data_IF_254309174706
#
_entry.id   IF_254309174706
#
_cell.length_a   1.000
_cell.length_b   1.000
_cell.length_c   1.000
_cell.angle_alpha   90.00
_cell.angle_beta   90.00
_cell.angle_gamma   90.00
#
_symmetry.space_group_name_H-M   'P 1'
#
loop_
_entity.id
_entity.type
_entity.pdbx_description
1 polymer ?
#
# COMPACT_ATOMS: atom_id res chain seq x y z
N UNK A 1 -0.94 2.26 24.63
CA UNK A 1 -1.79 1.08 24.50
C UNK A 1 -2.39 1.04 22.64
N UNK A 2 -3.71 0.45 22.70
CA UNK A 2 -3.92 0.27 21.21
C UNK A 2 -3.76 2.10 20.12
N UNK A 3 -2.90 2.11 19.76
CA UNK A 3 -2.91 3.41 18.48
C UNK A 3 -3.98 3.58 17.55
N UNK A 4 -4.77 2.58 17.31
CA UNK A 4 -6.10 3.07 16.22
C UNK A 4 -6.94 3.18 17.52
N UNK A 5 -7.18 2.67 18.44
CA UNK A 5 -8.04 3.04 19.68
C UNK A 5 -8.59 4.57 19.30
N UNK A 6 -7.23 5.39 19.65
CA UNK A 6 -6.95 6.87 19.89
C UNK A 6 -7.41 7.38 18.67
N UNK A 7 -7.18 6.95 17.40
CA UNK A 7 -7.36 7.88 16.35
C UNK A 7 -8.64 7.28 15.62
N UNK A 8 -9.53 6.57 16.17
CA UNK A 8 -10.82 6.16 15.90
C UNK A 8 -11.52 6.71 15.29
N UNK A 9 -11.56 8.48 16.12
CA UNK A 9 -12.78 8.89 15.40
C UNK A 9 -12.81 9.85 14.37
N UNK A 10 -11.01 9.67 13.54
CA UNK A 10 -10.67 10.69 12.19
C UNK A 10 -10.97 9.35 10.96
N UNK A 11 -11.59 8.28 11.48
CA UNK A 11 -11.76 7.35 10.23
C UNK A 11 -13.37 6.94 10.63
N UNK A 12 -14.27 7.43 9.86
CA UNK A 12 -15.42 6.75 9.30
C UNK A 12 -15.84 5.68 9.93
N UNK A 13 -16.85 4.83 10.23
CA UNK A 13 -16.74 3.13 10.69
C UNK A 13 -16.98 3.14 9.14
N UNK A 14 -17.75 2.89 8.06
CA UNK A 14 -17.33 2.38 6.57
C UNK A 14 -15.87 2.30 6.29
N UNK A 15 -14.72 3.54 6.72
CA UNK A 15 -13.27 3.50 6.10
C UNK A 15 -12.55 2.37 6.70
N UNK A 16 -13.07 2.57 8.24
CA UNK A 16 -12.28 1.33 9.77
C UNK A 16 -13.05 -0.32 9.07
N UNK A 17 -13.80 -0.33 8.88
CA UNK A 17 -14.11 -1.64 8.43
C UNK A 17 -13.93 -1.75 6.85
N UNK A 18 -13.90 -1.46 6.14
CA UNK A 18 -12.60 -1.45 4.81
C UNK A 18 -11.11 -1.36 4.94
N UNK A 19 -10.32 -0.88 5.99
CA UNK A 19 -9.28 -0.99 6.42
C UNK A 19 -9.17 -1.88 6.98
N UNK A 20 -10.17 -2.75 7.98
CA UNK A 20 -9.82 -3.72 8.50
C UNK A 20 -9.65 -4.99 7.56
N UNK A 21 -10.52 -4.71 6.58
CA UNK A 21 -10.53 -6.36 5.08
C UNK A 21 -8.92 -5.66 4.66
N UNK A 22 -8.53 -5.03 4.17
CA UNK A 22 -7.05 -4.65 3.52
C UNK A 22 -5.86 -5.22 4.88
N UNK A 23 -6.24 -4.91 6.31
CA UNK A 23 -5.02 -5.48 6.57
C UNK A 23 -5.07 -6.91 7.16
N UNK A 24 -6.42 -7.50 7.36
CA UNK A 24 -6.49 -8.63 7.37
C UNK A 24 -6.62 -9.49 6.35
N UNK A 25 -6.35 -8.87 4.93
CA UNK A 25 -6.15 -10.05 3.79
C UNK A 25 -4.49 -9.67 3.49
N UNK A 26 -4.10 -9.10 4.31
CA UNK A 26 -2.59 -8.83 4.22
C UNK A 26 -2.28 -8.27 3.25
N UNK A 27 -2.75 -7.29 2.57
CA UNK A 27 -2.61 -6.43 1.59
C UNK A 27 -1.67 -5.23 1.65
N UNK A 28 -1.51 -4.79 3.42
CA UNK A 28 -0.07 -4.11 3.41
C UNK A 28 1.29 -4.81 3.32
N UNK A 29 2.31 -3.79 3.00
CA UNK A 29 3.54 -4.11 3.15
C UNK A 29 4.17 -2.87 3.69
N UNK A 30 5.22 -3.03 4.91
CA UNK A 30 5.41 -2.44 5.47
C UNK A 30 7.26 -2.42 4.90
N UNK A 31 7.38 -0.58 4.34
CA UNK A 31 9.22 -0.70 3.61
C UNK A 31 9.70 -0.74 4.68
N UNK A 32 9.21 0.56 5.59
CA UNK A 32 10.35 1.05 6.55
C UNK A 32 9.19 1.16 7.96
N UNK A 33 9.93 1.40 9.24
CA UNK A 33 8.98 1.42 10.15
C UNK A 33 10.21 1.68 11.43
N UNK A 34 9.83 2.51 12.13
CA UNK A 34 10.06 2.60 13.68
C UNK A 34 9.63 3.83 14.60
N UNK A 35 9.77 4.29 15.55
CA UNK A 35 9.34 4.79 16.96
C UNK A 35 8.73 6.14 16.16
N UNK A 36 8.77 6.37 15.57
CA UNK A 36 7.73 7.93 14.69
C UNK A 36 7.70 8.10 13.43
N UNK A 37 8.40 7.15 12.35
CA UNK A 37 7.75 7.07 10.80
C UNK A 37 7.29 5.94 10.44
N UNK A 38 6.18 5.16 9.48
CA UNK A 38 6.11 4.21 9.24
C UNK A 38 6.24 4.49 7.36
N UNK A 39 6.25 3.64 6.38
CA UNK A 39 6.14 3.76 4.97
C UNK A 39 5.83 2.44 4.41
N UNK A 40 4.70 2.68 3.70
CA UNK A 40 4.25 1.70 3.15
C UNK A 40 3.49 1.31 1.85
N UNK A 41 3.19 -0.10 1.42
CA UNK A 41 2.37 0.09 0.10
C UNK A 41 1.11 -0.59 0.80
N UNK A 42 -0.18 -0.41 0.45
CA UNK A 42 -0.91 -1.21 0.28
C UNK A 42 -1.42 -1.61 -0.97
N UNK A 43 -1.87 -2.75 -1.02
CA UNK A 43 -2.17 -3.25 -2.81
C UNK A 43 -3.99 -3.43 -2.49
N UNK A 44 -4.26 -2.21 -3.79
CA UNK A 44 -5.97 -2.62 -3.55
C UNK A 44 -5.89 -2.82 -5.13
N UNK A 45 -6.86 -1.43 -6.02
CA UNK A 45 -7.38 -1.77 -7.44
C UNK A 45 -5.68 -1.13 -8.03
N UNK A 46 -4.53 -0.67 -7.62
CA UNK A 46 -3.00 -0.36 -7.68
C UNK A 46 -2.21 -0.66 -6.56
N UNK A 47 -0.80 -0.43 -6.40
CA UNK A 47 -0.51 0.02 -5.52
C UNK A 47 -0.12 1.21 -4.90
N UNK A 48 -0.93 1.59 -3.82
CA UNK A 48 -0.94 2.64 -2.79
C UNK A 48 0.55 3.13 -2.16
N UNK A 49 1.01 4.03 -2.12
CA UNK A 49 2.15 4.82 -1.01
C UNK A 49 1.42 5.61 0.31
N UNK A 50 1.97 4.90 1.26
CA UNK A 50 1.31 5.49 2.34
C UNK A 50 2.67 5.77 3.00
N UNK A 51 2.51 6.73 3.63
CA UNK A 51 3.81 7.49 4.46
C UNK A 51 2.93 8.43 6.11
N UNK A 52 3.35 7.83 6.75
CA UNK A 52 3.03 8.13 8.25
C UNK A 52 3.66 8.21 9.25
N UNK A 53 3.73 9.63 10.00
CA UNK A 53 4.73 10.75 10.55
C UNK A 53 4.21 10.51 12.07
N UNK A 54 4.65 10.59 13.28
CA UNK A 54 4.41 10.89 14.01
C UNK A 54 5.38 11.89 15.16
N UNK A 55 4.86 13.25 14.99
CA UNK A 55 5.45 14.28 16.12
C UNK A 55 4.72 14.57 17.68
N UNK A 56 5.24 13.80 18.47
CA UNK A 56 4.64 13.77 20.03
C UNK A 56 3.51 13.17 19.87
N UNK A 57 2.06 13.98 20.11
CA UNK A 57 0.79 13.46 20.09
C UNK A 57 -0.03 13.22 19.15
N UNK A 58 0.55 13.72 18.01
CA UNK A 58 -0.19 13.97 16.59
C UNK A 58 0.53 13.09 15.69
N UNK A 59 -0.21 12.55 14.79
CA UNK A 59 0.19 11.44 13.30
C UNK A 59 -0.40 12.13 12.42
N UNK A 60 0.89 12.55 11.13
CA UNK A 60 0.56 12.66 10.04
C UNK A 60 0.72 11.85 9.11
N UNK A 61 -0.68 12.22 8.35
CA UNK A 61 -0.96 10.81 7.44
C UNK A 61 -1.26 11.51 6.39
N UNK A 62 -0.40 10.99 4.71
CA UNK A 62 -0.42 11.07 3.82
C UNK A 62 -0.80 9.32 2.75
N UNK A 63 -1.19 9.80 1.89
CA UNK A 63 -1.45 8.70 0.97
C UNK A 63 -1.54 9.15 -0.54
N UNK A 64 -1.27 8.14 -1.75
CA UNK A 64 -1.94 8.49 -2.83
C UNK A 64 -3.08 7.94 -3.63
N UNK A 65 -3.99 7.64 -2.96
CA UNK A 65 -5.07 7.14 -3.19
C UNK A 65 -5.32 7.91 -3.63
N UNK A 66 -6.68 7.57 -4.98
CA UNK A 66 -7.54 9.21 -5.31
C UNK A 66 -8.88 9.80 -4.30
N UNK A 67 -9.32 8.92 -3.64
CA UNK A 67 -9.68 9.37 -2.60
C UNK A 67 -9.46 10.24 -1.62
N UNK A 68 -8.41 10.04 -1.48
CA UNK A 68 -7.32 10.88 -0.22
C UNK A 68 -6.94 11.89 -1.30
N UNK A 69 -6.40 12.26 -2.36
CA UNK A 69 -5.86 13.34 -3.53
C UNK A 69 -7.47 14.26 -3.60
N UNK A 70 -8.33 13.54 -3.22
CA UNK A 70 -9.97 14.35 -3.48
C UNK A 70 -10.40 14.70 -2.41
N UNK A 71 -10.37 14.26 -2.01
CA UNK A 71 -11.45 14.50 -0.16
C UNK A 71 -10.24 14.99 0.85
N UNK A 72 -8.95 14.66 1.01
CA UNK A 72 -8.31 15.00 1.98
C UNK A 72 -9.19 14.41 3.37
N UNK A 73 -9.23 13.32 3.72
CA UNK A 73 -9.40 12.30 4.53
C UNK A 73 -9.03 11.55 4.81
N UNK A 74 -9.03 10.81 6.00
CA UNK A 74 -8.46 9.79 6.56
C UNK A 74 -9.03 8.57 5.64
N UNK A 75 -8.28 7.80 4.56
CA UNK A 75 -9.11 6.44 3.54
C UNK A 75 -8.51 5.52 4.38
N UNK A 76 -9.14 4.49 3.55
CA UNK A 76 -8.84 2.75 4.26
C UNK A 76 -7.84 2.47 4.21
N UNK A 77 -7.07 2.81 3.05
CA UNK A 77 -5.29 2.65 3.34
C UNK A 77 -4.46 3.08 4.32
N UNK A 78 -4.97 4.28 4.65
CA UNK A 78 -4.16 5.01 5.88
C UNK A 78 -4.64 3.82 7.07
N UNK A 79 -5.96 3.74 7.28
CA UNK A 79 -6.29 2.78 8.29
C UNK A 79 -6.16 1.66 8.16
N UNK A 80 -5.73 0.56 7.42
CA UNK A 80 -4.99 -0.57 7.27
C UNK A 80 -3.65 -0.37 7.87
N UNK A 81 -2.72 0.80 7.16
CA UNK A 81 -1.28 0.72 7.56
C UNK A 81 -1.32 0.78 9.25
N UNK A 82 -2.57 2.22 9.53
CA UNK A 82 -2.06 2.17 11.23
C UNK A 82 -2.69 1.05 12.36
N UNK A 83 -3.26 0.34 11.34
CA UNK A 83 -3.51 -1.24 11.91
C UNK A 83 -2.23 -1.99 11.78
N UNK A 84 -1.47 -2.29 10.86
CA UNK A 84 -0.50 -2.79 10.62
C UNK A 84 1.03 -2.41 11.64
N UNK A 85 0.95 -0.62 11.76
CA UNK A 85 2.40 -0.23 12.25
C UNK A 85 1.89 -0.52 13.63
N UNK A 86 0.08 -0.68 14.40
CA UNK A 86 0.18 -1.12 15.83
C UNK A 86 0.35 -2.39 15.71
N UNK A 87 0.51 -3.10 15.02
CA UNK A 87 0.69 -4.92 15.16
C UNK A 87 2.75 -5.17 15.65
N UNK A 88 2.74 -3.92 14.63
CA UNK A 88 4.56 -3.90 15.03
C UNK A 88 4.94 -3.38 15.97
N UNK A 89 4.37 -2.48 16.64
CA UNK A 89 4.70 -1.58 17.82
C UNK A 89 5.30 -0.34 17.04
N UNK A 90 4.83 -0.10 15.88
CA UNK A 90 5.88 1.18 15.38
C UNK A 90 4.60 2.87 15.72
N UNK A 91 5.16 3.37 15.86
CA UNK A 91 4.44 5.06 16.09
C UNK A 91 4.13 5.16 16.79
N UNK A 92 4.97 4.40 18.22
CA UNK A 92 5.07 4.49 19.57
C UNK A 92 5.26 5.94 20.24
N UNK A 93 6.22 6.84 19.33
CA UNK A 93 6.54 8.38 19.97
C UNK A 93 7.87 7.97 20.75
N UNK A 94 8.66 9.30 21.22
CA UNK A 94 9.94 9.19 22.13
C UNK A 94 9.88 9.03 23.50
N UNK A 95 8.28 9.47 23.38
CA UNK A 95 8.00 9.76 24.89
C UNK A 95 7.01 8.52 25.58
N UNK A 96 6.59 7.17 24.44
CA UNK A 96 5.81 6.31 24.99
C UNK A 96 4.48 6.96 25.09
N UNK A 97 3.58 8.19 25.08
CA UNK A 97 2.86 8.81 24.95
C UNK A 97 1.68 7.91 23.63
N UNK A 98 0.70 7.83 24.38
CA UNK A 98 -0.70 7.58 22.99
C UNK A 98 -0.76 8.57 22.22
N UNK A 99 -0.73 8.86 20.34
CA UNK A 99 -1.37 9.68 19.75
C UNK A 99 -2.64 10.25 19.90
N UNK A 100 -3.37 11.38 19.92
CA UNK A 100 -4.57 11.66 20.08
C UNK A 100 -4.73 12.29 19.03
N UNK A 101 -4.42 13.06 17.74
CA UNK A 101 -4.52 13.55 17.24
C UNK A 101 -4.16 12.73 15.88
N UNK A 102 -4.76 13.01 14.80
CA UNK A 102 -4.21 12.61 13.53
C UNK A 102 -4.40 14.09 12.19
N UNK A 103 -3.74 13.72 11.99
CA UNK A 103 -3.69 15.35 10.71
C UNK A 103 -3.08 14.76 9.37
N UNK A 104 -3.66 15.70 8.44
CA UNK A 104 -3.17 15.14 6.82
C UNK A 104 -1.67 15.69 6.51
N UNK A 105 -0.82 15.80 6.32
CA UNK A 105 0.18 16.36 5.37
C UNK A 105 -0.48 17.01 4.29
N UNK A 106 -0.47 18.72 4.33
CA UNK A 106 -0.97 18.98 2.90
C UNK A 106 0.63 19.61 2.81
N UNK A 107 1.14 19.80 1.72
CA UNK A 107 2.46 20.49 1.36
C UNK A 107 2.19 21.94 1.31
N UNK A 108 2.31 22.89 2.11
CA UNK A 108 2.15 24.06 2.34
C UNK A 108 2.34 24.37 0.62
N UNK A 109 1.85 25.25 0.25
CA UNK A 109 1.99 25.82 -1.03
C UNK A 109 2.55 27.26 -0.43
N UNK A 110 3.44 27.57 -0.40
CA UNK A 110 4.15 28.78 0.04
C UNK A 110 3.67 29.60 -1.13
N UNK A 111 2.77 29.99 -1.86
CA UNK A 111 1.97 30.30 -3.14
C UNK A 111 0.85 31.50 -2.19
N UNK A 112 1.09 32.27 -1.50
CA UNK A 112 0.51 33.04 -1.73
C UNK A 112 1.20 34.58 -0.61
N UNK A 113 1.86 35.42 -1.63
CA UNK A 113 1.98 36.31 -1.20
C UNK A 113 1.56 37.18 -2.70
N UNK A 114 0.43 37.10 -2.79
CA UNK A 114 0.22 38.00 -4.51
C UNK A 114 -1.36 38.23 -3.94
N UNK A 115 -1.99 39.44 -3.09
CA UNK A 115 -3.44 39.29 -3.63
C UNK A 115 -3.78 41.09 -2.44
N UNK A 116 -3.01 41.70 -3.60
CA UNK A 116 -3.51 42.96 -3.64
C UNK A 116 -4.04 43.87 -2.46
N UNK A 117 -4.31 44.85 -1.41
CA UNK A 117 -4.83 45.91 -1.01
C UNK A 117 -4.43 47.00 -2.04
N UNK A 118 -4.71 47.81 -2.63
CA UNK A 118 -5.13 49.29 -3.66
C UNK A 118 -5.54 49.93 -3.06
N UNK A 119 -4.53 51.16 -3.33
CA UNK A 119 -5.26 53.04 -2.19
C UNK A 119 -4.33 52.68 -0.78
N UNK A 120 -4.10 54.17 -0.24
CA UNK A 120 -3.93 55.41 -0.83
C UNK A 120 -2.57 56.14 -0.34
N UNK A 121 -2.29 57.21 -0.64
CA UNK A 121 -1.37 58.36 -0.13
C UNK A 121 -0.05 58.52 0.92
N UNK A 122 0.18 59.39 0.10
CA UNK A 122 1.70 60.01 0.76
C UNK A 122 2.01 59.72 2.12
N UNK A 123 2.68 58.98 2.61
CA UNK A 123 3.66 59.98 3.66
C UNK A 123 5.34 59.77 4.36
N UNK A 124 5.80 60.72 4.31
CA UNK A 124 7.67 60.61 4.17
C UNK A 124 7.87 60.41 5.87
N UNK A 125 8.36 59.65 6.68
CA UNK A 125 8.95 59.43 7.85
C UNK A 125 10.11 58.82 7.62
N UNK A 126 11.43 59.67 8.05
CA UNK A 126 13.00 59.81 8.03
C UNK A 126 13.23 59.19 9.58
N UNK A 127 13.34 57.85 10.19
CA UNK A 127 13.74 57.95 11.69
C UNK A 127 13.90 56.40 12.18
N UNK A 128 15.31 56.00 12.36
CA UNK A 128 15.94 55.52 13.41
C UNK A 128 15.47 54.59 14.40
N UNK A 129 16.82 54.12 15.37
CA UNK A 129 16.84 53.40 16.17
C UNK A 129 16.64 51.68 16.26
N UNK A 130 18.01 51.30 16.47
CA UNK A 130 17.97 49.73 16.82
C UNK A 130 17.79 48.54 17.65
N UNK A 131 17.20 47.77 17.57
CA UNK A 131 17.88 46.43 18.43
C UNK A 131 18.01 44.94 17.75
N UNK A 132 19.28 44.38 17.78
CA UNK A 132 19.79 43.16 17.55
C UNK A 132 18.98 41.79 18.46
N UNK A 133 17.82 41.54 17.67
CA UNK A 133 17.57 40.29 18.55
C UNK A 133 17.69 38.86 17.75
N UNK A 134 19.11 38.65 18.32
CA UNK A 134 19.63 37.27 17.36
C UNK A 134 19.01 35.88 18.29
N UNK A 135 17.84 35.74 17.20
CA UNK A 135 17.05 34.45 17.50
C UNK A 135 17.92 32.98 17.04
N UNK A 136 18.50 32.16 18.10
CA UNK A 136 19.28 31.03 17.86
C UNK A 136 18.78 30.53 16.41
N UNK A 137 19.01 30.22 15.64
CA UNK A 137 18.43 29.06 14.22
C UNK A 137 18.17 27.52 15.16
N UNK A 138 17.25 27.63 14.99
CA UNK A 138 16.40 26.25 15.65
C UNK A 138 16.97 25.00 14.78
N UNK A 139 17.60 23.86 15.31
CA UNK A 139 18.43 23.04 14.56
C UNK A 139 17.27 22.80 13.05
N UNK A 140 17.99 22.59 12.46
CA UNK A 140 17.37 22.11 11.37
C UNK A 140 16.70 20.76 11.05
N UNK A 141 15.32 20.58 11.14
CA UNK A 141 15.11 19.07 10.99
C UNK A 141 15.51 18.84 9.70
N UNK A 142 16.61 17.56 9.72
CA UNK A 142 16.80 17.15 8.14
C UNK A 142 15.08 16.90 7.94
N UNK A 143 15.24 17.54 6.63
CA UNK A 143 13.63 17.23 5.38
C UNK A 143 13.55 16.07 5.06
N UNK A 144 12.46 15.35 5.38
CA UNK A 144 12.05 14.23 5.19
C UNK A 144 12.15 14.22 4.00
N UNK A 145 13.25 13.37 3.16
CA UNK A 145 13.41 13.42 1.79
C UNK A 145 12.46 12.91 1.30
N UNK A 146 10.95 13.75 0.87
CA UNK A 146 10.25 13.28 -0.17
C UNK A 146 10.69 12.79 -1.12
N UNK A 147 11.02 11.63 -1.73
CA UNK A 147 11.22 11.11 -3.06
C UNK A 147 10.49 11.73 -3.80
N UNK A 148 10.79 12.45 -4.67
CA UNK A 148 10.38 13.24 -5.58
C UNK A 148 9.50 12.83 -6.09
N UNK A 149 8.19 13.39 -6.24
CA UNK A 149 6.99 12.78 -7.12
C UNK A 149 7.32 12.49 -8.46
N UNK A 150 7.53 11.17 -8.60
CA UNK A 150 7.22 10.67 -10.10
C UNK A 150 6.91 11.57 -11.24
N UNK A 151 7.84 12.31 -11.77
CA UNK A 151 7.52 12.83 -13.06
C UNK A 151 6.64 12.13 -13.97
N UNK A 152 5.56 13.00 -14.15
CA UNK A 152 3.90 11.82 -13.84
C UNK A 152 3.89 10.72 -15.18
N UNK A 153 5.18 11.32 -16.13
CA UNK A 153 5.31 10.49 -16.86
C UNK A 153 5.54 8.67 -16.86
N UNK A 154 6.43 8.95 -15.35
CA UNK A 154 6.51 7.68 -15.02
C UNK A 154 5.87 7.03 -14.23
N UNK A 155 4.84 7.81 -13.85
CA UNK A 155 3.41 7.06 -13.09
C UNK A 155 2.96 6.62 -14.42
N UNK A 156 2.43 7.49 -15.15
CA UNK A 156 1.87 6.51 -16.30
C UNK A 156 2.58 5.42 -17.17
N UNK A 157 3.78 5.60 -17.32
CA UNK A 157 4.40 4.18 -17.40
C UNK A 157 4.38 3.15 -16.87
N UNK A 158 3.86 3.14 -15.45
CA UNK A 158 4.07 2.74 -14.56
C UNK A 158 2.88 1.94 -14.13
N UNK A 159 1.66 2.43 -14.41
CA UNK A 159 0.37 1.92 -14.54
C UNK A 159 0.44 1.43 -16.23
N UNK A 160 0.81 1.64 -17.33
CA UNK A 160 0.72 1.16 -18.29
C UNK A 160 1.28 -0.41 -18.37
N UNK A 161 2.68 -0.46 -17.41
CA UNK A 161 3.34 -1.36 -17.59
C UNK A 161 2.74 -2.39 -15.85
N UNK A 162 1.70 -2.12 -15.31
CA UNK A 162 0.78 -2.78 -14.22
C UNK A 162 0.04 -3.06 -15.05
N UNK A 163 -1.05 -3.01 -16.11
CA UNK A 163 -1.98 -2.77 -17.17
C UNK A 163 -1.37 -4.33 -17.67
N UNK A 164 -0.57 -4.33 -18.48
CA UNK A 164 0.59 -5.13 -19.28
C UNK A 164 0.63 -6.29 -17.78
N UNK A 165 1.02 -6.52 -17.09
CA UNK A 165 1.88 -7.20 -16.34
C UNK A 165 0.31 -8.37 -15.50
N UNK A 166 -0.98 -7.88 -15.29
CA UNK A 166 -2.21 -7.92 -15.31
C UNK A 166 -2.45 -8.61 -16.03
N UNK A 167 -2.20 -7.96 -17.45
CA UNK A 167 -2.50 -9.05 -18.67
C UNK A 167 -2.34 -10.06 -18.94
N UNK A 168 -0.76 -10.15 -18.62
CA UNK A 168 0.16 -11.04 -18.74
C UNK A 168 -0.02 -12.15 -17.88
N UNK A 169 -0.60 -11.78 -16.50
CA UNK A 169 -0.95 -12.54 -15.70
C UNK A 169 -1.59 -13.33 -15.82
N UNK A 170 -3.19 -12.72 -16.13
CA UNK A 170 -4.69 -13.02 -16.49
C UNK A 170 -4.02 -14.70 -17.84
N UNK A 171 -3.29 -13.99 -18.99
CA UNK A 171 -2.82 -14.99 -20.04
C UNK A 171 -2.57 -15.89 -19.70
N UNK A 172 -1.20 -15.62 -18.28
CA UNK A 172 -0.54 -16.78 -17.62
C UNK A 172 -1.36 -17.79 -17.25
N UNK A 173 -2.52 -17.21 -16.19
CA UNK A 173 -3.66 -18.12 -15.55
C UNK A 173 -4.70 -18.39 -16.38
N UNK A 174 -4.69 -17.88 -17.83
CA UNK A 174 -5.87 -18.61 -18.96
C UNK A 174 -5.30 -19.93 -18.95
N UNK A 175 -6.28 -21.31 -18.78
CA UNK A 175 -5.78 -22.44 -19.09
C UNK A 175 -5.92 -22.71 -20.95
N UNK A 176 -4.87 -22.97 -21.13
CA UNK A 176 -5.16 -23.03 -22.87
C UNK A 176 -5.38 -24.28 -23.21
N UNK A 177 -6.77 -23.60 -23.97
CA UNK A 177 -7.89 -24.56 -24.84
C UNK A 177 -6.54 -25.63 -25.68
N UNK A 178 -5.75 -25.44 -25.96
CA UNK A 178 -4.77 -26.51 -26.66
C UNK A 178 -3.89 -27.85 -25.49
N UNK A 179 -4.51 -27.09 -24.19
CA UNK A 179 -3.87 -28.68 -23.07
C UNK A 179 -4.78 -29.15 -22.89
N UNK A 180 -4.99 -30.36 -22.15
CA UNK A 180 -5.99 -31.05 -21.62
C UNK A 180 -5.56 -31.83 -20.20
N UNK A 181 -5.99 -32.20 -19.07
CA UNK A 181 -5.40 -32.62 -18.11
C UNK A 181 -6.84 -34.22 -18.49
N UNK A 182 -6.01 -35.43 -17.96
CA UNK A 182 -6.22 -36.81 -17.99
C UNK A 182 -6.20 -37.20 -17.20
N UNK A 183 -7.71 -37.91 -16.47
CA UNK A 183 -7.11 -39.13 -15.14
C UNK A 183 -7.74 -40.13 -15.51
N UNK A 184 -6.33 -41.10 -15.28
CA UNK A 184 -6.36 -42.44 -15.52
C UNK A 184 -6.71 -42.80 -14.04
N UNK A 185 -7.94 -43.88 -13.75
CA UNK A 185 -8.30 -44.91 -12.60
C UNK A 185 -7.62 -46.18 -12.62
N UNK A 186 -6.41 -46.21 -11.47
CA UNK A 186 -5.51 -47.44 -11.19
C UNK A 186 -6.65 -48.23 -10.69
N UNK A 187 -7.23 -48.82 -11.41
CA UNK A 187 -8.59 -49.80 -11.00
C UNK A 187 -7.70 -51.19 -10.06
N UNK A 188 -6.33 -51.85 -10.44
CA UNK A 188 -5.63 -52.66 -9.26
C UNK A 188 -5.68 -51.79 -8.09
N UNK A 189 -5.13 -50.50 -7.70
CA UNK A 189 -5.09 -50.20 -6.63
C UNK A 189 -5.73 -49.98 -5.98
N UNK A 190 -6.99 -48.95 -6.81
CA UNK A 190 -8.29 -48.82 -5.89
C UNK A 190 -8.82 -49.95 -5.33
N UNK A 191 -8.97 -51.31 -5.87
CA UNK A 191 -9.45 -52.66 -5.78
C UNK A 191 -8.46 -53.02 -4.44
N UNK A 192 -7.35 -52.76 -3.82
CA UNK A 192 -6.60 -53.55 -2.90
C UNK A 192 -6.27 -52.14 -1.54
N UNK A 193 -6.98 -51.01 -2.03
CA UNK A 193 -6.78 -49.74 -1.05
C UNK A 193 -7.99 -49.62 -0.44
N UNK A 194 -8.27 -48.41 0.54
CA UNK A 194 -9.17 -48.30 0.81
C UNK A 194 -10.28 -47.02 0.37
N UNK A 195 -9.66 -46.17 -1.04
CA UNK A 195 -9.68 -45.26 -1.80
C UNK A 195 -9.64 -45.17 -2.97
N UNK A 196 -10.04 -44.25 -4.34
CA UNK A 196 -9.80 -43.97 -5.21
C UNK A 196 -8.50 -43.50 -5.91
N UNK A 197 -7.83 -44.44 -6.46
CA UNK A 197 -6.61 -43.93 -7.24
C UNK A 197 -6.30 -43.37 -8.36
N UNK A 198 -6.43 -42.10 -8.39
CA UNK A 198 -6.42 -41.62 -9.78
C UNK A 198 -4.89 -40.97 -10.15
N UNK A 199 -4.35 -41.58 -11.33
CA UNK A 199 -3.57 -40.64 -11.54
C UNK A 199 -3.75 -39.63 -12.51
N UNK A 200 -3.26 -38.46 -12.73
CA UNK A 200 -3.04 -37.62 -13.58
C UNK A 200 -1.92 -37.00 -14.15
N UNK A 201 -2.27 -36.83 -15.56
CA UNK A 201 -1.70 -36.97 -16.93
C UNK A 201 -2.06 -35.43 -17.82
N UNK A 202 -1.18 -34.93 -18.51
CA UNK A 202 -1.18 -33.90 -18.99
C UNK A 202 -0.55 -34.00 -20.91
N UNK A 203 -1.55 -33.38 -21.62
CA UNK A 203 -1.48 -33.57 -22.83
C UNK A 203 -1.32 -31.95 -23.54
N UNK A 204 -0.51 -31.92 -24.01
CA UNK A 204 -0.59 -30.38 -25.21
C UNK A 204 -0.60 -31.15 -27.05
N UNK A 205 -1.45 -30.05 -27.70
CA UNK A 205 -1.58 -29.81 -28.83
C UNK A 205 -0.60 -29.74 -29.47
N UNK A 206 -0.02 -30.65 -30.45
CA UNK A 206 1.04 -29.25 -31.67
C UNK A 206 0.85 -28.79 -32.49
N UNK A 207 1.95 -27.97 -33.04
CA UNK A 207 1.16 -26.84 -34.15
C UNK A 207 0.70 -27.51 -35.33
N UNK A 208 0.50 -28.70 -35.65
CA UNK A 208 -0.31 -29.41 -36.15
C UNK A 208 -1.85 -29.56 -36.36
N UNK A 209 -2.08 -29.43 -35.38
CA UNK A 209 -3.54 -30.18 -34.75
C UNK A 209 -3.90 -31.52 -33.65
N UNK A 210 -2.48 -32.05 -34.07
CA UNK A 210 -2.36 -33.14 -33.50
C UNK A 210 -1.89 -33.58 -31.76
N UNK A 211 -2.61 -34.13 -31.02
CA UNK A 211 -2.13 -34.63 -29.41
C UNK A 211 -0.49 -35.12 -29.15
N UNK A 212 -0.14 -33.96 -28.27
CA UNK A 212 1.54 -34.07 -28.39
C UNK A 212 1.33 -35.73 -27.24
N UNK A 213 2.82 -36.32 -26.77
CA UNK A 213 2.69 -37.39 -26.13
C UNK A 213 2.10 -36.88 -24.51
N UNK A 214 1.65 -37.53 -24.01
CA UNK A 214 1.49 -38.08 -22.78
C UNK A 214 2.10 -38.01 -21.91
N UNK A 215 2.45 -36.48 -20.48
CA UNK A 215 3.34 -36.48 -19.54
C UNK A 215 2.54 -36.59 -18.43
N UNK A 216 3.49 -37.69 -17.51
CA UNK A 216 3.26 -37.56 -15.76
C UNK A 216 3.16 -36.09 -15.48
N UNK A 217 2.39 -36.16 -14.63
CA UNK A 217 2.41 -34.70 -13.36
C UNK A 217 3.05 -35.26 -12.22
N UNK A 218 4.65 -35.44 -12.10
CA UNK A 218 5.12 -35.55 -10.95
C UNK A 218 4.78 -35.17 -9.43
N UNK A 219 4.69 -33.62 -9.49
CA UNK A 219 4.10 -33.49 -8.44
C UNK A 219 2.53 -33.60 -7.17
N UNK A 220 1.84 -34.89 -8.11
CA UNK A 220 0.20 -34.62 -7.63
C UNK A 220 0.47 -36.54 -7.23
N UNK A 221 1.72 -37.09 -7.43
CA UNK A 221 1.18 -38.21 -6.85
C UNK A 221 2.17 -39.34 -5.59
N UNK A 222 2.17 -37.87 -4.65
CA UNK A 222 2.55 -38.09 -3.24
C UNK A 222 1.39 -38.43 -2.62
N UNK A 223 1.01 -39.96 -2.05
CA UNK A 223 0.13 -40.44 -1.22
C UNK A 223 0.62 -40.20 0.13
N UNK A 224 1.06 -38.87 0.66
CA UNK A 224 1.05 -38.75 2.02
C UNK A 224 0.03 -38.19 2.04
N UNK A 225 -0.51 -37.69 1.79
CA UNK A 225 -1.95 -36.34 2.16
C UNK A 225 -3.28 -37.15 2.46
N UNK A 226 -3.51 -38.05 2.22
CA UNK A 226 -4.84 -38.77 3.09
C UNK A 226 -4.80 -39.45 4.13
N UNK A 227 -4.43 -38.79 5.42
CA UNK A 227 -4.96 -39.32 6.88
C UNK A 227 -6.44 -38.89 7.01
#
# INVERSE_FOLDING_TARGET
MALTTYLSGYAGSKVRSRGYFYYRNGAVQIINGNKEEVQAIVIGTDAYQIDLYREEDTVYVFCTCPYFEGERETCKHIWATLLAAEKQGFLRGKGNSDPVHLEIYVEGNDLDENGDDDWDEDEEWEDGYAATAWSPPSPRRGHLQAVPPSPGWKDHLASVRGALQVKQKEEKNRWPATRRILYFVDVPATLEGKGLVIEVMQQEMKKNGEWGRLKSLPNYCKLQNLR
#
